data_IF_839973839087
#
_entry.id   IF_839973839087
#
_cell.length_a   1.000
_cell.length_b   1.000
_cell.length_c   1.000
_cell.angle_alpha   90.00
_cell.angle_beta   90.00
_cell.angle_gamma   90.00
#
_symmetry.space_group_name_H-M   'P 1'
#
loop_
_entity.id
_entity.type
_entity.pdbx_description
1 polymer ?
#
# COMPACT_ATOMS: atom_id res chain seq x y z
N UNK A 1 -3.44 19.69 -6.47
CA UNK A 1 -2.37 18.28 -6.67
C UNK A 1 -2.10 17.47 -5.88
N UNK A 2 -2.19 16.53 -5.89
CA UNK A 2 -1.61 15.44 -4.94
C UNK A 2 -0.46 15.43 -4.67
N UNK A 3 0.58 15.89 -3.60
CA UNK A 3 1.65 16.18 -3.29
C UNK A 3 1.84 14.59 -2.66
N UNK A 4 1.56 13.75 -2.45
CA UNK A 4 1.67 12.49 -1.86
C UNK A 4 1.78 11.52 -3.09
N UNK A 5 1.45 11.27 -3.92
CA UNK A 5 1.46 10.58 -5.32
C UNK A 5 3.37 10.64 -5.90
N UNK A 6 4.13 12.15 -5.50
CA UNK A 6 5.18 11.85 -5.95
C UNK A 6 6.05 11.53 -5.15
N UNK A 7 5.69 11.15 -3.85
CA UNK A 7 6.92 10.68 -2.92
C UNK A 7 6.99 9.02 -3.17
N UNK A 8 8.68 8.77 -3.04
CA UNK A 8 8.34 7.56 -3.39
C UNK A 8 8.06 6.52 -2.39
N UNK A 9 8.22 5.76 -2.20
CA UNK A 9 7.71 4.17 -1.57
C UNK A 9 9.11 3.63 -1.03
N UNK A 10 9.32 4.09 0.15
CA UNK A 10 10.44 3.40 0.52
C UNK A 10 10.28 1.80 0.82
N UNK A 11 10.93 0.70 0.11
CA UNK A 11 11.08 -1.06 0.94
C UNK A 11 12.05 -0.92 2.24
N UNK A 12 11.44 -1.12 3.45
CA UNK A 12 11.95 -1.26 4.69
C UNK A 12 13.13 -3.05 4.11
N UNK A 13 14.10 -3.26 4.68
CA UNK A 13 14.64 -4.39 5.03
C UNK A 13 13.41 -6.19 5.46
N UNK A 14 13.84 -6.47 4.31
CA UNK A 14 13.19 -8.28 4.42
C UNK A 14 11.72 -8.40 3.94
N UNK A 15 11.39 -6.90 3.45
CA UNK A 15 10.39 -7.23 1.95
C UNK A 15 10.98 -7.05 1.17
N UNK A 16 10.60 -7.85 -0.36
CA UNK A 16 10.68 -8.26 -1.64
C UNK A 16 9.95 -7.72 -2.08
N UNK A 17 9.65 -7.48 -3.53
CA UNK A 17 8.63 -6.69 -4.24
C UNK A 17 8.73 -7.20 -5.69
N UNK A 18 7.83 -7.76 -6.32
CA UNK A 18 7.89 -8.46 -7.35
C UNK A 18 6.73 -7.63 -8.34
N UNK A 19 7.54 -7.41 -9.76
CA UNK A 19 6.75 -6.57 -10.28
C UNK A 19 6.37 -7.43 -11.71
N UNK A 20 4.97 -7.91 -12.26
CA UNK A 20 4.65 -8.71 -13.10
C UNK A 20 4.16 -8.07 -14.13
N UNK A 21 4.13 -6.99 -14.47
CA UNK A 21 3.55 -5.78 -15.45
C UNK A 21 2.81 -5.00 -14.50
N UNK A 22 1.56 -5.48 -14.99
CA UNK A 22 0.66 -4.63 -13.68
C UNK A 22 -0.11 -5.69 -12.68
N UNK A 23 0.23 -6.56 -12.07
CA UNK A 23 0.43 -7.57 -11.19
C UNK A 23 1.60 -7.14 -10.40
N UNK A 24 1.44 -6.63 -9.20
CA UNK A 24 1.99 -6.27 -8.17
C UNK A 24 2.29 -7.51 -6.68
N UNK A 25 3.16 -7.99 -6.60
CA UNK A 25 3.31 -8.99 -5.62
C UNK A 25 4.38 -8.55 -4.34
N UNK A 26 3.87 -8.93 -3.13
CA UNK A 26 4.81 -8.18 -2.27
C UNK A 26 4.72 -9.09 -0.93
N UNK A 27 5.99 -9.19 -0.76
CA UNK A 27 6.17 -10.58 0.37
C UNK A 27 7.11 -9.73 1.60
N UNK A 28 6.28 -9.84 2.98
CA UNK A 28 7.41 -9.30 4.07
C UNK A 28 7.25 -10.81 5.37
N UNK A 29 7.86 -10.13 6.69
CA UNK A 29 7.87 -11.21 7.21
C UNK A 29 5.85 -11.75 7.53
N UNK A 30 5.23 -10.64 7.91
CA UNK A 30 4.02 -10.78 8.07
C UNK A 30 3.50 -11.54 7.12
N UNK A 31 3.50 -11.90 6.00
CA UNK A 31 2.71 -12.98 4.99
C UNK A 31 3.33 -12.31 3.86
N UNK A 32 2.15 -12.48 2.23
CA UNK A 32 2.13 -11.99 1.28
C UNK A 32 1.19 -11.07 0.54
N UNK A 33 1.55 -10.13 -0.09
CA UNK A 33 -0.20 -9.62 -0.59
C UNK A 33 0.33 -8.87 -1.79
N UNK A 34 -0.68 -9.54 -3.01
CA UNK A 34 -1.06 -9.47 -4.47
C UNK A 34 -1.89 -8.49 -4.73
N UNK A 35 -1.49 -7.43 -5.57
CA UNK A 35 -2.85 -6.82 -6.02
C UNK A 35 -2.74 -6.42 -7.70
N UNK A 36 -3.25 -6.33 -8.37
CA UNK A 36 -3.49 -5.48 -9.92
C UNK A 36 -3.92 -4.37 -9.90
N UNK A 37 -2.94 -3.64 -10.65
CA UNK A 37 -2.97 -2.14 -10.63
C UNK A 37 -3.17 -2.10 -11.95
N UNK A 38 -3.74 -0.40 -12.86
CA UNK A 38 -4.04 -0.14 -13.38
C UNK A 38 -2.50 0.16 -14.70
N UNK A 39 -2.89 -0.50 -15.84
CA UNK A 39 -1.87 -0.30 -16.66
C UNK A 39 -1.14 0.99 -17.09
N UNK A 40 -1.82 1.90 -16.63
CA UNK A 40 -2.10 3.58 -16.97
C UNK A 40 -0.97 4.36 -16.45
N UNK A 41 -0.34 3.77 -15.12
CA UNK A 41 0.30 4.13 -14.41
C UNK A 41 1.17 3.12 -14.42
N UNK A 42 2.61 4.12 -14.48
CA UNK A 42 3.99 3.44 -14.63
C UNK A 42 4.35 3.18 -13.16
N UNK A 43 5.13 1.65 -12.81
CA UNK A 43 5.39 1.50 -11.63
C UNK A 43 6.90 1.22 -11.87
N UNK A 44 8.06 1.57 -11.08
CA UNK A 44 9.30 1.52 -11.71
C UNK A 44 9.84 1.89 -9.80
N UNK A 45 10.66 0.16 -10.28
CA UNK A 45 11.56 0.18 -8.55
C UNK A 45 12.97 0.40 -8.83
N UNK A 46 13.96 1.46 -7.80
CA UNK A 46 15.00 2.15 -8.09
C UNK A 46 15.50 2.19 -6.59
N UNK A 47 16.57 1.80 -6.13
CA UNK A 47 16.98 1.86 -5.16
C UNK A 47 16.53 1.42 -3.71
N UNK A 48 16.00 0.08 -3.65
CA UNK A 48 15.26 -0.19 -2.85
C UNK A 48 14.01 0.99 -2.42
N UNK A 49 13.73 1.99 -3.91
CA UNK A 49 11.95 2.79 -3.43
C UNK A 49 11.64 2.56 -4.95
N UNK A 50 10.18 2.28 -4.72
CA UNK A 50 9.10 2.62 -5.50
C UNK A 50 8.84 3.85 -6.21
N UNK A 51 8.80 4.21 -6.94
CA UNK A 51 8.54 5.13 -7.48
C UNK A 51 7.89 5.02 -8.57
N UNK A 52 6.43 5.87 -8.50
CA UNK A 52 5.06 5.65 -9.45
C UNK A 52 5.28 7.09 -10.33
N UNK A 53 5.02 6.47 -11.68
CA UNK A 53 4.91 7.57 -12.73
C UNK A 53 3.51 7.76 -13.06
N UNK A 54 3.25 8.83 -13.70
CA UNK A 54 2.21 9.08 -14.40
C UNK A 54 2.07 9.54 -15.73
N UNK A 55 1.35 9.07 -16.80
CA UNK A 55 1.62 10.04 -18.34
C UNK A 55 1.24 11.32 -18.75
N UNK A 56 -0.03 11.58 -18.40
CA UNK A 56 -0.86 12.68 -18.36
C UNK A 56 -1.01 13.44 -16.61
N UNK A 57 -1.06 14.37 -16.82
CA UNK A 57 -1.92 15.22 -16.00
C UNK A 57 -3.65 15.61 -15.72
N UNK A 58 -4.40 14.32 -16.74
CA UNK A 58 -5.61 14.18 -16.58
C UNK A 58 -6.13 13.98 -15.01
N UNK A 59 -7.91 14.33 -14.45
CA UNK A 59 -8.02 14.21 -13.55
C UNK A 59 -8.35 12.83 -12.97
N UNK A 60 -8.57 11.53 -13.92
CA UNK A 60 -8.49 10.46 -13.83
C UNK A 60 -7.11 9.95 -13.47
N UNK A 61 -6.32 10.42 -14.52
CA UNK A 61 -4.72 9.50 -14.07
C UNK A 61 -4.35 10.13 -12.37
N UNK A 62 -4.54 11.17 -12.32
CA UNK A 62 -4.03 12.55 -10.99
C UNK A 62 -4.52 11.33 -10.05
N UNK A 63 -5.80 10.82 -10.23
CA UNK A 63 -6.28 10.20 -8.24
C UNK A 63 -6.11 8.73 -8.98
N UNK A 64 -5.89 8.59 -9.56
CA UNK A 64 -5.27 7.05 -10.39
C UNK A 64 -3.77 6.90 -9.23
N UNK A 65 -2.73 7.91 -9.66
CA UNK A 65 -1.26 7.89 -9.32
C UNK A 65 -0.90 7.93 -7.51
N UNK A 66 -2.32 8.83 -7.28
CA UNK A 66 -2.30 9.01 -5.52
C UNK A 66 -2.85 7.40 -4.77
N UNK A 67 -3.63 7.04 -5.44
CA UNK A 67 -4.40 5.82 -4.65
C UNK A 67 -3.58 4.53 -5.09
N UNK A 68 -2.89 4.33 -6.39
CA UNK A 68 -1.84 3.43 -6.53
C UNK A 68 -0.49 3.60 -5.80
N UNK A 69 0.16 4.71 -5.50
CA UNK A 69 1.04 5.12 -4.39
C UNK A 69 0.66 5.01 -2.79
N UNK A 70 -0.66 5.33 -2.37
CA UNK A 70 -1.64 4.93 -0.97
C UNK A 70 -1.18 3.60 -0.76
N UNK A 71 -1.75 3.12 -1.78
CA UNK A 71 -2.37 1.06 -1.83
C UNK A 71 -0.81 0.58 -1.53
N UNK A 72 -0.16 0.96 -2.37
CA UNK A 72 1.63 0.25 -2.04
C UNK A 72 2.33 0.55 -1.12
N UNK A 73 2.20 1.59 -0.59
CA UNK A 73 2.59 2.32 0.69
C UNK A 73 1.67 1.33 2.01
N UNK A 74 0.47 0.99 1.88
CA UNK A 74 0.00 0.18 2.83
C UNK A 74 0.16 -1.22 2.52
N UNK A 75 0.31 -1.75 1.27
CA UNK A 75 0.60 -3.10 1.30
C UNK A 75 1.86 -3.42 2.16
N UNK A 76 3.14 -2.39 2.13
CA UNK A 76 4.59 -2.61 2.35
C UNK A 76 4.50 -2.41 3.64
N UNK A 77 4.00 -1.44 4.82
CA UNK A 77 3.61 -1.22 5.59
C UNK A 77 2.49 -2.49 6.17
N UNK A 78 1.50 -3.13 5.70
CA UNK A 78 0.62 -4.34 6.21
C UNK A 78 1.52 -5.65 6.15
N UNK A 79 2.48 -5.51 4.98
CA UNK A 79 3.78 -7.19 5.61
C UNK A 79 4.65 -6.96 5.97
N UNK A 80 5.38 -5.90 6.89
CA UNK A 80 6.51 -5.40 7.79
C UNK A 80 6.15 -5.46 8.83
N UNK A 81 4.93 -4.61 9.26
CA UNK A 81 4.32 -3.67 10.39
C UNK A 81 3.13 -4.93 10.94
N UNK A 82 1.91 -5.05 9.86
CA UNK A 82 0.89 -5.23 10.26
C UNK A 82 -0.23 -3.76 10.67
N UNK A 83 -1.61 -4.72 11.10
CA UNK A 83 -2.57 -3.32 11.10
C UNK A 83 -3.16 -3.81 12.35
N UNK A 84 -3.22 -2.68 13.01
CA UNK A 84 -4.51 -2.39 14.30
C UNK A 84 -5.40 -1.67 14.26
N UNK A 85 -6.31 -1.73 14.78
CA UNK A 85 -7.81 -1.18 15.17
C UNK A 85 -7.89 -1.18 16.42
N UNK A 86 -7.46 -0.24 17.25
CA UNK A 86 -8.07 0.11 18.55
C UNK A 86 -10.04 0.17 18.54
N UNK A 87 -10.37 -0.47 19.12
CA UNK A 87 -11.68 -0.08 19.39
C UNK A 87 -12.45 -0.30 21.20
N UNK A 88 -12.97 0.71 21.17
CA UNK A 88 -13.61 1.63 22.28
C UNK A 88 -15.18 1.29 22.52
N UNK A 89 -15.35 0.28 23.56
CA UNK A 89 -17.05 0.14 23.72
C UNK A 89 -17.06 1.00 25.20
N UNK A 90 -17.92 2.38 25.13
CA UNK A 90 -19.12 2.44 25.79
C UNK A 90 -20.45 2.00 26.12
N UNK A 91 -20.66 2.22 27.98
CA UNK A 91 -22.05 1.67 27.89
C UNK A 91 -21.92 0.97 29.18
N UNK A 92 -22.95 1.55 30.18
CA UNK A 92 -22.66 0.24 31.73
C UNK A 92 -22.78 -0.81 31.32
N UNK A 93 -22.24 -1.66 31.78
CA UNK A 93 -22.44 -3.86 31.41
C UNK A 93 -21.55 -3.50 30.41
N UNK A 94 -21.27 -3.18 29.42
CA UNK A 94 -20.93 -3.95 28.01
C UNK A 94 -19.38 -4.17 28.12
N UNK A 95 -18.96 -5.18 27.88
CA UNK A 95 -18.04 -5.81 28.19
C UNK A 95 -17.53 -7.08 26.92
N UNK A 96 -16.57 -6.61 26.19
CA UNK A 96 -16.13 -7.33 25.22
C UNK A 96 -15.74 -8.96 25.76
N UNK A 97 -15.95 -10.42 25.27
CA UNK A 97 -15.37 -11.34 25.79
C UNK A 97 -15.01 -12.33 24.67
N UNK A 98 -13.79 -12.92 24.42
CA UNK A 98 -13.20 -13.18 23.32
C UNK A 98 -13.53 -14.87 23.87
N UNK A 99 -14.92 -15.52 23.02
CA UNK A 99 -14.82 -16.98 22.77
C UNK A 99 -14.22 -17.96 21.95
N UNK A 100 -13.02 -18.20 21.97
CA UNK A 100 -12.00 -19.32 21.18
C UNK A 100 -10.98 -19.28 22.17
#
# INVERSE_FOLDING_TARGET
MSRIGRLPVEIPSGVQVELNGSKIRIKGPKGEMQREFSSIIGIAMENNQLNITRNSDSPEERALHGTTRAVLANMVQGVSQGFEVILEVEGVGYRAEMEG
#
